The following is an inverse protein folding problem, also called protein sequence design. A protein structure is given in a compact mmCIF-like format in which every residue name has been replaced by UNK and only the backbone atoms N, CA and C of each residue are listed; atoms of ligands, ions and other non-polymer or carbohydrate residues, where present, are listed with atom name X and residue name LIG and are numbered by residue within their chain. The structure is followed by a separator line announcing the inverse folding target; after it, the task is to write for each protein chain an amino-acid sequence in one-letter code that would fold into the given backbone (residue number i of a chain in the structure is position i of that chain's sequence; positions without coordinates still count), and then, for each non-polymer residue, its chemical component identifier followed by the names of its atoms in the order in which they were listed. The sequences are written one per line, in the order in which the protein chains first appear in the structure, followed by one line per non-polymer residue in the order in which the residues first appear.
data_IF_901932560990
#
_entry.id   IF_901932560990
#
_cell.length_a   1.000
_cell.length_b   1.000
_cell.length_c   1.000
_cell.angle_alpha   90.00
_cell.angle_beta   90.00
_cell.angle_gamma   90.00
#
_symmetry.space_group_name_H-M   'P 1'
#
loop_
_entity.id
_entity.type
_entity.pdbx_description
1 polymer ?
#
# COMPACT_ATOMS: atom_id res chain seq x y z
N UNK A 1 31.16 33.22 -6.84
CA UNK A 1 29.50 32.90 -6.89
C UNK A 1 29.39 31.27 -6.69
N UNK A 2 29.78 30.72 -5.74
CA UNK A 2 29.38 29.25 -5.32
C UNK A 2 27.96 28.67 -5.41
N UNK A 3 27.44 28.06 -5.84
CA UNK A 3 25.95 27.34 -5.50
C UNK A 3 26.23 25.82 -5.28
N UNK A 4 25.82 25.82 -3.81
CA UNK A 4 25.99 24.45 -3.01
C UNK A 4 24.74 23.99 -3.46
N UNK A 5 24.95 22.84 -4.03
CA UNK A 5 23.64 21.76 -4.57
C UNK A 5 23.70 21.01 -3.03
N UNK A 6 22.48 22.05 -2.56
CA UNK A 6 22.12 20.66 -1.60
C UNK A 6 21.23 19.24 -1.93
N UNK A 7 22.49 18.54 -2.08
CA UNK A 7 22.23 17.02 -1.88
C UNK A 7 21.82 16.34 -1.21
N UNK A 8 19.99 16.30 -0.61
CA UNK A 8 19.18 15.68 0.47
C UNK A 8 19.45 14.50 -0.28
N UNK A 9 20.88 13.33 -0.05
CA UNK A 9 20.44 12.19 0.07
C UNK A 9 19.34 11.48 0.86
N UNK A 10 18.13 11.30 0.01
CA UNK A 10 17.01 10.38 0.73
C UNK A 10 17.71 9.25 1.85
N UNK A 11 18.45 9.61 2.42
CA UNK A 11 18.98 8.41 3.90
C UNK A 11 17.73 7.64 3.66
N UNK A 12 18.33 6.68 2.94
CA UNK A 12 17.86 5.10 3.19
C UNK A 12 17.65 4.12 4.47
N UNK A 13 17.21 5.02 5.73
CA UNK A 13 16.97 4.37 6.52
C UNK A 13 15.14 4.25 6.79
N UNK A 14 14.65 3.06 5.98
CA UNK A 14 13.52 2.93 6.28
C UNK A 14 13.82 1.44 6.85
N UNK A 15 14.59 1.72 8.41
CA UNK A 15 14.07 0.59 8.83
C UNK A 15 12.80 0.80 9.44
N UNK A 16 12.00 -0.43 8.65
CA UNK A 16 10.29 -0.33 9.48
C UNK A 16 10.23 -0.58 11.16
N UNK A 17 10.15 0.68 11.43
CA UNK A 17 9.33 1.07 13.31
C UNK A 17 8.25 0.19 13.63
N UNK A 18 7.47 -0.43 12.74
CA UNK A 18 6.12 -1.95 12.79
C UNK A 18 6.47 -3.01 11.91
N UNK A 19 6.05 -3.55 12.41
CA UNK A 19 6.38 -5.20 11.89
C UNK A 19 4.60 -6.00 11.75
N UNK A 20 3.31 -5.12 11.09
CA UNK A 20 2.50 -5.67 10.77
C UNK A 20 2.06 -6.50 9.90
N UNK A 21 0.96 -7.24 10.56
CA UNK A 21 0.80 -8.75 9.82
C UNK A 21 -0.55 -8.67 9.01
N UNK A 22 -0.18 -9.91 8.08
CA UNK A 22 -1.66 -10.27 7.12
C UNK A 22 -2.93 -9.90 7.80
N UNK A 23 -2.45 -10.53 8.52
CA UNK A 23 -4.11 -11.29 9.40
C UNK A 23 -4.70 -9.96 9.63
N UNK A 24 -4.03 -8.73 10.50
CA UNK A 24 -4.51 -8.10 11.39
C UNK A 24 -4.37 -6.63 10.22
N UNK A 25 -3.48 -5.96 10.13
CA UNK A 25 -3.66 -4.40 9.69
C UNK A 25 -3.59 -4.76 7.99
N UNK A 26 -3.08 -5.52 7.61
CA UNK A 26 -3.24 -5.84 5.57
C UNK A 26 -4.53 -6.08 5.89
N UNK A 27 -5.59 -7.00 6.04
CA UNK A 27 -6.37 -7.59 5.79
C UNK A 27 -7.67 -6.66 6.25
N UNK A 28 -7.50 -6.08 7.04
CA UNK A 28 -8.26 -4.80 7.66
C UNK A 28 -8.61 -3.61 6.22
N UNK A 29 -7.09 -3.38 5.73
CA UNK A 29 -7.15 -1.91 4.82
C UNK A 29 -7.64 -2.64 3.29
N UNK A 30 -7.09 -3.96 3.19
CA UNK A 30 -7.82 -4.73 1.76
C UNK A 30 -9.46 -4.84 1.83
N UNK A 31 -9.73 -5.30 2.81
CA UNK A 31 -11.33 -5.11 3.02
C UNK A 31 -11.97 -4.05 3.43
N UNK A 32 -11.54 -3.31 4.08
CA UNK A 32 -12.42 -1.54 3.71
C UNK A 32 -12.14 -0.92 2.43
N UNK A 33 -11.01 -1.02 1.35
CA UNK A 33 -10.60 -0.38 0.32
C UNK A 33 -10.82 -1.00 -0.95
N UNK A 34 -10.61 -2.29 -1.17
CA UNK A 34 -10.33 -3.01 -1.98
C UNK A 34 -11.30 -4.16 -2.20
N UNK A 35 -11.41 -4.96 -1.26
CA UNK A 35 -12.12 -6.41 -1.07
C UNK A 35 -13.90 -6.19 -2.07
N UNK A 36 -14.26 -5.49 -1.88
CA UNK A 36 -15.67 -4.81 -2.98
C UNK A 36 -15.30 -5.29 -4.45
N UNK A 37 -14.63 -4.90 -4.70
CA UNK A 37 -14.15 -4.68 -6.62
C UNK A 37 -13.14 -5.39 -6.97
N UNK A 38 -12.14 -6.06 -5.92
CA UNK A 38 -10.71 -7.00 -6.00
C UNK A 38 -10.93 -7.97 -5.32
N UNK A 39 -12.63 -9.08 -5.64
CA UNK A 39 -12.60 -10.48 -5.41
C UNK A 39 -12.35 -11.22 -6.61
N UNK A 40 -12.31 -12.81 -6.04
CA UNK A 40 -12.60 -13.80 -6.82
C UNK A 40 -14.06 -13.64 -7.59
N UNK A 41 -15.00 -13.46 -7.39
CA UNK A 41 -16.33 -13.46 -7.52
C UNK A 41 -16.45 -11.75 -8.58
N UNK A 42 -15.59 -11.15 -8.50
CA UNK A 42 -15.81 -9.76 -8.94
C UNK A 42 -14.09 -8.79 -8.93
N UNK A 43 -13.83 -9.32 -10.03
CA UNK A 43 -11.89 -9.07 -10.03
C UNK A 43 -12.13 -7.99 -11.43
N UNK A 44 -11.97 -6.93 -10.54
CA UNK A 44 -12.36 -5.57 -11.43
C UNK A 44 -10.92 -5.37 -12.18
N UNK A 45 -10.86 -5.50 -13.51
CA UNK A 45 -9.69 -4.98 -14.10
C UNK A 45 -8.59 -5.83 -14.34
N UNK A 46 -9.56 -7.56 -13.47
CA UNK A 46 -8.81 -9.49 -13.58
C UNK A 46 -7.84 -9.26 -12.47
N UNK A 47 -7.87 -8.16 -11.45
CA UNK A 47 -7.35 -8.07 -10.34
C UNK A 47 -8.10 -8.61 -9.01
N UNK A 48 -7.58 -9.86 -8.13
CA UNK A 48 -7.94 -10.25 -7.03
C UNK A 48 -7.01 -10.32 -6.15
N UNK A 49 -7.92 -9.62 -4.80
CA UNK A 49 -7.06 -9.46 -3.64
C UNK A 49 -7.49 -9.93 -2.74
N UNK A 50 -8.52 -10.69 -2.33
CA UNK A 50 -9.16 -11.85 -1.40
C UNK A 50 -8.33 -12.51 -0.69
N UNK A 51 -6.89 -12.59 -1.16
CA UNK A 51 -6.05 -13.81 -0.78
C UNK A 51 -4.92 -13.11 -0.16
N UNK A 52 -4.42 -13.93 1.01
CA UNK A 52 -2.99 -13.20 1.30
C UNK A 52 -1.78 -13.10 0.06
N UNK A 53 -1.86 -14.38 -0.62
CA UNK A 53 -0.74 -14.75 -1.48
C UNK A 53 -1.10 -13.55 -2.52
N UNK A 54 -2.39 -13.56 -2.96
CA UNK A 54 -2.38 -12.52 -3.80
C UNK A 54 -1.60 -11.01 -3.60
N UNK A 55 -2.70 -10.76 -2.77
CA UNK A 55 -2.24 -9.41 -2.11
C UNK A 55 -0.24 -9.08 -1.94
N UNK A 56 0.36 -9.94 -1.71
CA UNK A 56 2.06 -10.34 -1.55
C UNK A 56 2.43 -10.23 -2.98
N UNK A 57 1.55 -10.70 -3.79
CA UNK A 57 1.97 -10.68 -5.56
C UNK A 57 1.46 -9.60 -5.98
N UNK A 58 0.46 -9.03 -5.30
CA UNK A 58 0.61 -7.30 -5.88
C UNK A 58 0.96 -5.84 -5.01
N UNK A 59 1.59 -6.19 -3.91
CA UNK A 59 1.45 -5.24 -2.89
C UNK A 59 2.59 -4.16 -3.36
N UNK A 60 3.29 -4.43 -4.87
CA UNK A 60 4.02 -3.04 -4.92
C UNK A 60 2.91 -2.30 -5.84
N UNK A 61 1.78 -2.69 -6.54
CA UNK A 61 1.11 -1.97 -7.27
C UNK A 61 0.10 -1.53 -6.45
N UNK A 62 -0.52 -2.02 -5.51
CA UNK A 62 -1.14 -1.44 -4.45
C UNK A 62 -1.21 -0.32 -3.63
N UNK A 63 0.29 -0.40 -3.28
CA UNK A 63 1.39 0.84 -2.78
C UNK A 63 1.01 2.03 -3.90
N UNK A 64 1.33 1.68 -5.13
CA UNK A 64 2.06 2.60 -6.32
C UNK A 64 0.24 3.72 -6.31
N UNK A 65 -0.83 2.57 -6.60
CA UNK A 65 -2.36 3.14 -6.61
C UNK A 65 -3.18 3.67 -5.59
N UNK A 66 -2.80 3.21 -4.30
CA UNK A 66 -2.61 4.20 -2.92
C UNK A 66 -1.83 5.92 -2.93
N UNK A 67 -0.58 5.44 -3.52
CA UNK A 67 -0.17 6.59 -3.39
C UNK A 67 -0.23 7.47 -4.67
N UNK A 68 -0.86 7.57 -5.98
CA UNK A 68 -1.49 8.16 -6.78
C UNK A 68 -2.61 8.39 -6.68
N UNK A 69 -3.42 7.99 -5.67
CA UNK A 69 -4.70 8.03 -5.35
C UNK A 69 -6.19 7.55 -7.05
N UNK A 70 -5.18 6.41 -7.35
CA UNK A 70 -5.92 6.19 -8.63
C UNK A 70 -7.12 5.05 -8.22
N UNK A 71 -6.75 4.35 -6.96
CA UNK A 71 -7.77 3.32 -5.98
C UNK A 71 -7.92 4.22 -5.10
N UNK A 72 -9.24 3.80 -4.16
CA UNK A 72 -10.38 3.17 -4.81
C UNK A 72 -10.57 4.48 -6.04
N UNK A 73 -11.58 4.21 -7.02
CA UNK A 73 -12.23 4.89 -8.33
C UNK A 73 -12.94 5.97 -7.63
N UNK A 74 -13.22 7.21 -8.22
CA UNK A 74 -14.44 8.23 -7.53
C UNK A 74 -15.53 8.07 -7.18
N UNK A 75 -16.11 7.96 -5.73
CA UNK A 75 -17.17 7.77 -5.40
C UNK A 75 -17.67 6.23 -4.48
N UNK A 76 -16.39 5.51 -4.28
CA UNK A 76 -15.89 4.91 -3.35
C UNK A 76 -15.55 5.48 -2.08
N UNK A 77 -15.22 4.51 -0.97
CA UNK A 77 -15.04 4.93 0.00
C UNK A 77 -13.49 4.48 -0.02
N UNK A 78 -12.87 5.61 0.49
CA UNK A 78 -11.07 5.83 -0.28
C UNK A 78 -11.00 6.46 1.39
N UNK A 79 -9.48 5.98 1.81
CA UNK A 79 -9.00 7.06 2.37
C UNK A 79 -8.66 8.30 2.56
N UNK A 80 -9.17 8.92 4.04
CA UNK A 80 -8.70 10.16 3.86
C UNK A 80 -6.85 10.61 3.61
N UNK A 81 -6.02 11.94 3.58
CA UNK A 81 -4.93 12.04 3.48
C UNK A 81 -3.78 11.18 4.40
N UNK A 82 -4.23 11.81 6.24
CA UNK A 82 -3.56 11.14 7.08
C UNK A 82 -3.89 9.58 6.50
N UNK A 83 -5.14 8.96 6.85
CA UNK A 83 -5.33 7.06 7.01
C UNK A 83 -4.24 7.14 5.78
N UNK A 84 -4.17 7.77 4.30
CA UNK A 84 -3.28 7.21 3.38
C UNK A 84 -2.08 7.12 3.79
N UNK A 85 -1.45 8.10 4.31
CA UNK A 85 0.11 7.82 4.54
C UNK A 85 0.39 6.72 5.93
N UNK A 86 -0.41 6.42 6.96
CA UNK A 86 -0.40 6.15 7.61
C UNK A 86 -0.53 4.35 6.78
N UNK A 87 -1.68 3.77 5.79
CA UNK A 87 -1.42 2.58 5.27
C UNK A 87 -0.14 2.78 3.95
N UNK A 88 0.39 3.66 3.68
CA UNK A 88 1.70 3.74 3.11
C UNK A 88 2.73 3.12 3.64
N UNK A 89 2.86 3.47 5.20
CA UNK A 89 3.73 3.20 6.23
C UNK A 89 3.44 1.19 6.52
N UNK A 90 2.38 0.98 6.73
CA UNK A 90 1.91 -0.29 7.40
C UNK A 90 2.73 -1.30 6.00
N UNK A 91 2.11 -0.56 4.76
CA UNK A 91 2.59 -1.62 3.32
C UNK A 91 4.01 -1.55 3.07
N UNK A 92 4.50 -0.82 3.11
CA UNK A 92 5.78 -0.74 3.24
C UNK A 92 6.44 -1.74 3.79
N UNK A 93 6.10 -1.62 5.30
CA UNK A 93 6.75 -2.74 6.64
C UNK A 93 6.29 -3.63 6.16
N UNK A 94 5.55 -4.05 5.71
CA UNK A 94 4.87 -5.31 5.43
C UNK A 94 5.59 -6.01 4.48
N UNK A 95 5.57 -5.45 3.44
CA UNK A 95 6.39 -5.50 2.10
C UNK A 95 8.05 -5.90 2.28
N UNK A 96 8.69 -5.12 3.68
CA UNK A 96 9.79 -5.23 3.93
C UNK A 96 10.26 -6.96 4.74
N UNK A 97 8.94 -6.89 5.32
CA UNK A 97 8.90 -8.56 6.06
C UNK A 97 8.58 -9.77 4.87
N UNK A 98 8.13 -9.13 3.90
CA UNK A 98 7.57 -10.38 2.65
C UNK A 98 8.71 -10.53 1.97
N UNK A 99 9.46 -9.87 1.44
CA UNK A 99 10.74 -9.96 0.98
C UNK A 99 12.42 -10.24 1.63
N UNK A 100 12.10 -10.67 2.90
CA UNK A 100 12.83 -11.20 3.39
C UNK A 100 13.60 -12.53 3.02
#
# INVERSE_FOLDING_TARGET
MILVFISCSKDKTNSCIINPSYDVEVSSIMNAYCIACHQTNNASGGVNLDDKNLVEQHINQIILEIESQSMPPYGMPAPTDLERDSIIVILNCWLENVVR
#
